data_IF_470393548531
#
_entry.id   IF_470393548531
#
_cell.length_a   1.000
_cell.length_b   1.000
_cell.length_c   1.000
_cell.angle_alpha   90.00
_cell.angle_beta   90.00
_cell.angle_gamma   90.00
#
_symmetry.space_group_name_H-M   'P 1'
#
loop_
_entity.id
_entity.type
_entity.pdbx_description
1 polymer ?
#
# COMPACT_ATOMS: atom_id res chain seq x y z
N UNK A 1 -9.99 -4.37 12.02
CA UNK A 1 -10.47 -3.46 11.05
C UNK A 1 -11.47 -2.19 11.52
N UNK A 2 -11.04 -1.26 10.54
CA UNK A 2 -11.69 0.34 11.04
C UNK A 2 -12.16 1.15 10.02
N UNK A 3 -13.43 1.51 9.61
CA UNK A 3 -13.76 2.44 8.12
C UNK A 3 -12.81 4.00 8.39
N UNK A 4 -11.75 4.04 7.62
CA UNK A 4 -10.93 5.10 7.23
C UNK A 4 -11.84 6.14 6.11
N UNK A 5 -11.95 7.42 6.31
CA UNK A 5 -12.29 8.17 5.57
C UNK A 5 -11.09 9.14 4.56
N UNK A 6 -10.10 8.58 4.67
CA UNK A 6 -9.13 9.55 4.09
C UNK A 6 -9.10 10.02 2.48
N UNK A 7 -8.54 11.53 2.25
CA UNK A 7 -8.79 12.19 0.69
C UNK A 7 -8.10 11.36 -0.40
N UNK A 8 -8.87 9.97 -0.44
CA UNK A 8 -8.14 9.23 -1.50
C UNK A 8 -8.74 9.27 -2.97
N UNK A 9 -8.52 9.25 -4.00
CA UNK A 9 -9.48 9.10 -5.30
C UNK A 9 -10.19 8.30 -5.27
N UNK A 10 -11.49 7.97 -5.60
CA UNK A 10 -12.28 6.63 -6.47
C UNK A 10 -11.32 5.57 -6.56
N UNK A 11 -10.26 6.43 -7.86
CA UNK A 11 -9.72 5.09 -8.45
C UNK A 11 -8.98 4.40 -7.41
N UNK A 12 -8.65 4.98 -6.30
CA UNK A 12 -7.29 4.75 -5.09
C UNK A 12 -8.23 3.68 -4.44
N UNK A 13 -9.72 3.91 -4.17
CA UNK A 13 -10.46 3.28 -3.12
C UNK A 13 -11.55 1.91 -3.98
N UNK A 14 -11.69 2.13 -5.29
CA UNK A 14 -11.82 0.56 -5.92
C UNK A 14 -10.80 -0.55 -6.02
N UNK A 15 -9.05 0.45 -6.19
CA UNK A 15 -8.39 -0.35 -6.09
C UNK A 15 -7.84 -1.16 -5.04
N UNK A 16 -7.90 -0.27 -3.68
CA UNK A 16 -7.66 -1.01 -2.56
C UNK A 16 -8.46 -2.40 -2.09
N UNK A 17 -9.94 -1.99 -2.32
CA UNK A 17 -11.21 -2.18 -2.75
C UNK A 17 -10.81 -4.24 -3.12
N UNK A 18 -10.87 -4.50 -4.76
CA UNK A 18 -9.90 -5.09 -5.49
C UNK A 18 -9.06 -5.84 -5.11
N UNK A 19 -7.96 -4.89 -4.27
CA UNK A 19 -6.52 -6.34 -4.03
C UNK A 19 -7.10 -6.56 -2.52
N UNK A 20 -7.38 -5.68 -1.62
CA UNK A 20 -7.73 -6.78 -0.21
C UNK A 20 -8.48 -7.19 0.06
N UNK A 21 -9.66 -7.45 -1.05
CA UNK A 21 -11.08 -7.44 -0.79
C UNK A 21 -11.95 -7.17 0.41
N UNK A 22 -11.19 -6.07 0.70
CA UNK A 22 -11.99 -5.17 2.23
C UNK A 22 -12.94 -4.19 1.56
N UNK A 23 -14.40 -4.15 2.46
CA UNK A 23 -15.37 -3.05 2.02
C UNK A 23 -14.75 -1.85 1.50
N UNK A 24 -15.56 -0.76 0.70
CA UNK A 24 -15.56 0.40 0.53
C UNK A 24 -16.50 1.08 0.25
N UNK A 25 -16.47 2.32 -0.09
CA UNK A 25 -17.68 2.76 -0.23
C UNK A 25 -17.32 4.49 -1.41
N UNK A 26 -17.35 4.48 -2.69
CA UNK A 26 -17.05 5.46 -3.30
C UNK A 26 -17.75 6.70 -2.89
N UNK A 27 -19.05 6.89 -2.89
CA UNK A 27 -20.16 7.27 -2.68
C UNK A 27 -20.19 8.03 -1.55
N UNK A 28 -19.84 7.59 -0.39
CA UNK A 28 -19.28 7.91 1.08
C UNK A 28 -18.02 8.11 1.45
N UNK A 29 -17.17 7.85 0.49
CA UNK A 29 -15.45 7.90 1.06
C UNK A 29 -14.95 7.87 2.02
N UNK A 30 -15.30 6.42 1.64
CA UNK A 30 -14.76 5.40 2.93
C UNK A 30 -14.22 4.32 2.18
N UNK A 31 -13.00 3.87 2.79
CA UNK A 31 -12.52 2.35 2.65
C UNK A 31 -12.51 1.81 4.05
N UNK A 32 -12.79 0.16 4.64
CA UNK A 32 -12.01 -0.47 5.33
C UNK A 32 -10.63 -0.63 5.50
N UNK A 33 -10.00 -0.34 6.47
CA UNK A 33 -8.79 -0.89 7.20
C UNK A 33 -8.04 -1.95 7.95
N UNK A 34 -7.12 -2.50 8.10
CA UNK A 34 -7.01 -3.21 8.99
C UNK A 34 -5.94 -2.58 9.66
N UNK A 35 -6.54 -2.16 11.65
CA UNK A 35 -5.83 -1.22 12.21
C UNK A 35 -4.75 -2.60 13.23
N UNK A 36 -3.62 -2.56 13.41
CA UNK A 36 -3.06 -2.85 14.58
C UNK A 36 -2.23 -2.28 15.16
N UNK A 37 -0.85 -2.48 15.23
CA UNK A 37 0.50 -1.64 15.78
C UNK A 37 0.06 -0.31 14.89
N UNK A 38 0.08 -0.81 13.55
CA UNK A 38 -0.15 0.39 12.21
C UNK A 38 -0.99 0.07 11.40
N UNK A 39 -1.06 0.72 10.61
CA UNK A 39 -2.65 1.21 9.61
C UNK A 39 -1.96 -0.02 8.19
N UNK A 40 -3.25 -0.86 7.95
CA UNK A 40 -2.80 -1.67 6.86
C UNK A 40 -3.57 -1.53 5.61
N UNK A 41 -3.65 -1.40 4.71
CA UNK A 41 -4.80 -1.35 3.79
C UNK A 41 -5.88 -2.92 3.58
N UNK A 42 -5.07 -3.84 3.94
CA UNK A 42 -5.74 -5.32 3.96
C UNK A 42 -4.88 -6.35 5.09
N UNK A 43 -5.89 -7.07 5.43
CA UNK A 43 -5.12 -8.64 5.50
C UNK A 43 -6.36 -9.97 5.51
N UNK A 44 -4.86 -10.46 5.18
CA UNK A 44 -5.51 -12.12 4.72
C UNK A 44 -4.76 -13.30 6.09
N UNK A 45 -5.91 -13.33 6.76
CA UNK A 45 -5.34 -14.05 7.93
C UNK A 45 -5.12 -15.72 7.65
N UNK A 46 -5.75 -16.46 6.64
CA UNK A 46 -5.19 -18.08 6.34
C UNK A 46 -3.50 -17.88 6.15
N UNK A 47 -3.09 -16.60 5.72
CA UNK A 47 -1.34 -16.53 5.55
C UNK A 47 -0.48 -15.60 6.35
N UNK A 48 -1.40 -14.97 7.19
CA UNK A 48 -0.90 -13.92 7.96
C UNK A 48 -0.45 -13.06 7.28
N UNK A 49 -1.30 -12.26 6.44
CA UNK A 49 -0.71 -11.51 5.32
C UNK A 49 -1.16 -10.34 5.34
N UNK A 50 -0.33 -8.74 6.06
CA UNK A 50 -1.11 -7.72 5.93
C UNK A 50 -0.67 -7.12 4.06
N UNK A 51 -1.78 -6.22 3.98
CA UNK A 51 -1.77 -5.88 2.49
C UNK A 51 -1.55 -4.51 2.53
N UNK A 52 -0.41 -3.73 1.74
CA UNK A 52 -0.76 -2.26 1.23
C UNK A 52 -1.04 -2.14 -0.58
N UNK A 53 -1.86 -1.39 -0.65
CA UNK A 53 -2.58 -0.86 -2.02
C UNK A 53 -1.64 0.81 -2.60
N UNK A 54 -1.18 0.56 -3.32
CA UNK A 54 -1.08 2.03 -4.40
C UNK A 54 -1.20 1.85 -5.36
N UNK A 55 -2.53 3.02 -5.82
CA UNK A 55 -3.16 3.24 -6.88
C UNK A 55 -2.49 5.05 -7.56
N UNK A 56 -2.46 5.10 -8.49
CA UNK A 56 -1.60 6.26 -9.53
C UNK A 56 -0.69 7.17 -8.75
N UNK A 57 -0.18 6.17 -7.69
CA UNK A 57 1.59 7.41 -7.60
C UNK A 57 2.18 7.78 -8.48
N UNK A 58 2.36 7.69 -10.11
CA UNK A 58 2.95 7.85 -10.94
C UNK A 58 2.82 9.11 -11.65
N UNK A 59 1.68 9.65 -11.15
CA UNK A 59 1.34 11.27 -11.29
C UNK A 59 2.59 12.06 -10.57
N UNK A 60 3.17 11.43 -9.47
CA UNK A 60 4.11 12.13 -8.84
C UNK A 60 5.68 11.82 -9.85
N UNK A 61 5.82 10.92 -10.47
CA UNK A 61 6.95 11.14 -11.70
C UNK A 61 6.69 11.81 -12.39
N UNK A 62 8.16 12.62 -12.45
CA UNK A 62 8.41 13.58 -13.94
C UNK A 62 8.17 12.61 -14.95
N UNK A 63 8.90 13.28 -16.23
CA UNK A 63 8.79 12.38 -17.46
C UNK A 63 10.07 11.28 -17.53
N UNK A 64 11.42 11.44 -16.58
CA UNK A 64 12.40 10.05 -16.40
C UNK A 64 12.49 9.81 -15.23
N UNK A 65 11.34 9.74 -14.99
CA UNK A 65 10.67 8.26 -13.41
C UNK A 65 11.75 9.15 -12.25
N UNK A 66 11.56 10.16 -12.30
CA UNK A 66 12.28 11.08 -11.13
C UNK A 66 11.21 11.88 -10.21
N UNK A 67 10.93 11.19 -9.07
CA UNK A 67 9.85 12.29 -7.95
C UNK A 67 10.16 13.32 -8.01
N UNK A 68 9.04 14.24 -7.96
CA UNK A 68 9.56 16.17 -8.03
C UNK A 68 8.40 16.23 -6.74
N UNK A 69 8.31 15.59 -5.73
CA UNK A 69 7.30 15.81 -4.55
C UNK A 69 7.74 14.61 -3.71
N UNK A 70 7.86 14.76 -2.15
CA UNK A 70 7.85 13.90 -1.37
C UNK A 70 6.81 12.72 -1.03
N UNK A 71 6.41 12.52 -2.09
CA UNK A 71 5.19 11.33 -1.97
C UNK A 71 6.13 9.80 -1.72
N UNK A 72 6.98 10.03 -2.51
CA UNK A 72 7.80 8.40 -2.73
C UNK A 72 8.88 8.37 -1.20
N UNK A 73 9.25 9.52 -0.90
CA UNK A 73 9.84 9.77 0.37
C UNK A 73 8.78 9.17 1.56
N UNK A 74 8.35 9.67 1.53
CA UNK A 74 6.66 9.30 2.93
C UNK A 74 6.02 7.94 2.42
N UNK A 75 6.54 7.17 1.23
CA UNK A 75 5.50 5.60 0.95
C UNK A 75 6.92 5.22 1.62
N UNK A 76 8.42 5.54 1.38
CA UNK A 76 9.25 4.55 2.18
C UNK A 76 9.17 4.94 3.30
N UNK A 77 9.38 5.93 3.70
CA UNK A 77 8.78 6.04 5.22
C UNK A 77 7.35 5.17 5.80
N UNK A 78 6.68 5.23 5.19
CA UNK A 78 5.43 3.86 5.70
C UNK A 78 5.68 2.60 5.58
N UNK A 79 6.89 2.12 4.68
CA UNK A 79 7.07 0.69 3.96
C UNK A 79 8.16 0.65 5.19
N UNK A 80 9.16 1.56 5.64
CA UNK A 80 9.93 0.87 6.54
C UNK A 80 9.41 0.79 8.15
N UNK A 81 8.39 1.66 8.16
CA UNK A 81 7.67 1.09 9.68
C UNK A 81 6.67 -0.28 9.82
N UNK A 82 6.16 0.16 8.37
CA UNK A 82 5.42 -1.05 8.40
C UNK A 82 6.42 -2.64 8.45
N UNK A 83 7.21 -2.56 7.81
CA UNK A 83 8.04 -3.52 7.79
C UNK A 83 8.49 -3.70 9.37
N UNK A 84 9.04 -2.81 10.11
CA UNK A 84 9.49 -3.16 11.70
C UNK A 84 8.44 -3.75 12.51
N UNK A 85 7.28 -3.51 12.37
CA UNK A 85 6.00 -4.40 13.18
C UNK A 85 6.32 -5.82 12.49
N UNK A 86 6.02 -5.78 11.07
CA UNK A 86 6.10 -7.13 10.41
C UNK A 86 6.93 -8.45 10.96
N UNK A 87 8.34 -7.71 11.00
CA UNK A 87 9.40 -8.66 11.42
C UNK A 87 9.59 -8.81 13.04
N UNK A 88 8.82 -7.81 13.40
CA UNK A 88 9.07 -8.49 15.03
C UNK A 88 7.67 -9.25 15.62
N UNK A 89 7.15 -9.48 14.44
CA UNK A 89 5.73 -10.56 14.67
C UNK A 89 6.18 -11.68 13.27
N UNK A 90 7.08 -13.13 13.54
CA UNK A 90 7.18 -13.66 12.51
C UNK A 90 5.40 -14.70 12.96
N UNK A 91 4.44 -15.42 12.76
CA UNK A 91 4.55 -15.44 11.30
C UNK A 91 4.11 -14.34 10.30
N UNK A 92 4.31 -13.27 10.39
CA UNK A 92 3.29 -12.23 9.61
C UNK A 92 4.12 -12.20 8.19
N UNK A 93 3.19 -11.88 7.89
CA UNK A 93 4.15 -11.15 6.37
C UNK A 93 3.37 -9.95 5.95
N UNK A 94 3.98 -9.21 5.36
CA UNK A 94 4.01 -7.68 4.44
C UNK A 94 3.95 -8.02 2.72
N UNK A 95 3.07 -7.44 2.15
CA UNK A 95 3.05 -7.40 0.58
C UNK A 95 2.27 -6.41 -0.16
N UNK A 96 2.94 -5.43 -0.53
CA UNK A 96 2.71 -4.43 -1.35
C UNK A 96 2.21 -4.50 -2.89
N UNK A 97 0.99 -3.62 -3.38
CA UNK A 97 0.75 -4.05 -4.50
C UNK A 97 0.97 -2.62 -5.25
N UNK A 98 0.65 -3.04 -6.42
CA UNK A 98 0.86 -1.36 -7.27
C UNK A 98 0.12 -1.56 -8.56
N UNK A 99 -0.88 -0.42 -8.89
CA UNK A 99 -1.70 0.21 -10.04
C UNK A 99 -0.55 0.17 -11.34
N UNK A 100 0.17 0.86 -10.96
CA UNK A 100 1.10 1.54 -11.87
C UNK A 100 2.53 0.92 -12.37
N UNK A 101 3.39 0.51 -12.95
CA UNK A 101 4.66 -0.31 -13.20
C UNK A 101 5.40 0.72 -12.78
N UNK A 102 5.22 1.93 -13.14
CA UNK A 102 6.17 2.89 -13.00
C UNK A 102 6.39 3.04 -11.61
N UNK A 103 5.21 3.13 -10.73
CA UNK A 103 5.24 3.07 -9.54
C UNK A 103 6.39 1.96 -8.66
N UNK A 104 5.79 0.83 -9.34
CA UNK A 104 6.47 -0.36 -8.57
C UNK A 104 7.06 -0.73 -9.02
N UNK A 105 8.02 -0.11 -10.60
CA UNK A 105 9.25 -0.15 -10.76
C UNK A 105 10.30 0.95 -10.20
N UNK A 106 9.60 2.06 -9.26
CA UNK A 106 10.50 3.20 -8.28
C UNK A 106 10.86 1.95 -7.34
N UNK A 107 9.65 1.72 -6.60
CA UNK A 107 9.60 1.17 -5.16
C UNK A 107 10.47 -0.25 -5.19
N UNK A 108 10.63 -0.98 -5.92
CA UNK A 108 10.39 -2.52 -5.95
C UNK A 108 12.11 -3.07 -4.81
N UNK A 109 12.91 -1.91 -5.59
CA UNK A 109 14.46 -1.86 -4.66
C UNK A 109 14.19 -1.47 -3.15
N UNK A 110 14.19 -0.25 -3.04
CA UNK A 110 13.52 -0.20 -1.69
C UNK A 110 12.73 -1.11 -0.78
N UNK A 111 11.60 -1.63 -1.30
CA UNK A 111 10.84 -2.71 -0.75
C UNK A 111 11.46 -3.70 -0.64
N UNK A 112 12.14 -4.17 -1.19
CA UNK A 112 13.08 -5.70 -1.17
C UNK A 112 14.37 -5.37 -0.30
N UNK A 113 14.76 -4.29 0.16
CA UNK A 113 15.48 -4.11 1.42
C UNK A 113 14.87 -4.45 2.86
N UNK A 114 13.97 -3.95 2.98
CA UNK A 114 12.74 -4.22 3.99
C UNK A 114 12.15 -5.36 4.00
N UNK A 115 12.45 -6.19 2.91
CA UNK A 115 12.29 -8.00 2.99
C UNK A 115 10.65 -8.06 2.91
N UNK A 116 10.06 -6.52 2.08
CA UNK A 116 8.34 -6.71 1.48
C UNK A 116 8.17 -7.13 0.39
N UNK A 117 7.51 -8.39 0.49
CA UNK A 117 7.02 -8.71 -0.87
C UNK A 117 6.41 -7.74 -1.85
N UNK A 118 6.93 -7.63 -3.49
CA UNK A 118 6.10 -6.19 -3.58
C UNK A 118 5.55 -6.64 -5.21
N UNK A 119 3.93 -6.22 -5.99
CA UNK A 119 3.62 -6.90 -7.08
C UNK A 119 3.23 -5.72 -7.81
N UNK A 120 3.35 -5.72 -9.15
CA UNK A 120 2.40 -4.78 -10.15
C UNK A 120 1.16 -5.48 -10.22
N UNK A 121 -0.01 -5.39 -9.95
CA UNK A 121 -1.24 -5.60 -10.49
C UNK A 121 -2.06 -4.15 -10.41
N UNK A 122 -2.30 -4.36 -12.36
CA UNK A 122 -2.58 -2.67 -12.93
C UNK A 122 -4.44 -3.10 -12.01
#
# INVERSE_FOLDING_TARGET
MQRRNWSMSDNSREYQGRITGFPYSVEEAWSMEWVWQRDFDGFRPESCLLIEAKAKYDQFLNKLDVPYTKAFDDMEEQAAGQAAIVDDHPPARLKWYFQTERTWNYMRAPLARLHIQSEWVP
#
